data_IF_005433900851
#
_entry.id   IF_005433900851
#
_cell.length_a   1.000
_cell.length_b   1.000
_cell.length_c   1.000
_cell.angle_alpha   90.00
_cell.angle_beta   90.00
_cell.angle_gamma   90.00
#
_symmetry.space_group_name_H-M   'P 1'
#
loop_
_entity.id
_entity.type
_entity.pdbx_description
1 polymer ?
#
# COMPACT_ATOMS: atom_id res chain seq x y z
N UNK A 1 -29.88 -29.50 9.53
CA UNK A 1 -29.15 -28.65 8.19
C UNK A 1 -30.40 -28.16 8.01
N UNK A 2 -31.89 -28.12 8.14
CA UNK A 2 -33.29 -27.73 7.81
C UNK A 2 -33.60 -26.41 8.53
N UNK A 3 -33.64 -26.62 9.89
CA UNK A 3 -33.72 -25.51 10.96
C UNK A 3 -33.02 -24.05 11.36
N UNK A 4 -31.80 -23.95 10.49
CA UNK A 4 -31.46 -22.79 10.69
C UNK A 4 -31.96 -21.98 8.99
N UNK A 5 -32.31 -22.93 8.04
CA UNK A 5 -32.97 -22.30 6.84
C UNK A 5 -34.65 -21.86 6.81
N UNK A 6 -35.29 -22.34 7.98
CA UNK A 6 -36.88 -21.76 8.00
C UNK A 6 -36.58 -20.71 8.76
N UNK A 7 -35.38 -20.57 9.88
CA UNK A 7 -34.75 -19.22 10.47
C UNK A 7 -34.79 -17.97 9.57
N UNK A 8 -34.02 -18.36 8.64
CA UNK A 8 -33.27 -17.32 7.76
C UNK A 8 -34.41 -16.54 6.61
N UNK A 9 -35.19 -16.94 6.54
CA UNK A 9 -36.51 -17.13 5.26
C UNK A 9 -37.56 -16.29 6.14
N UNK A 10 -37.23 -16.85 7.78
CA UNK A 10 -38.57 -15.98 8.52
C UNK A 10 -37.48 -14.43 8.79
N UNK A 11 -36.40 -14.59 8.90
CA UNK A 11 -36.05 -13.35 8.91
C UNK A 11 -36.03 -12.24 7.83
N UNK A 12 -35.87 -12.67 6.60
CA UNK A 12 -35.76 -12.45 5.46
C UNK A 12 -37.53 -11.54 4.91
N UNK A 13 -37.98 -11.88 5.77
CA UNK A 13 -39.61 -11.44 5.27
C UNK A 13 -40.15 -10.11 6.25
N UNK A 14 -39.28 -9.84 7.29
CA UNK A 14 -39.35 -8.74 7.98
C UNK A 14 -38.07 -7.70 7.69
N UNK A 15 -37.05 -8.20 6.74
CA UNK A 15 -36.24 -6.85 6.21
C UNK A 15 -36.76 -6.07 4.96
N UNK A 16 -37.26 -4.93 5.16
CA UNK A 16 -37.28 -4.12 4.55
C UNK A 16 -36.64 -3.38 3.56
N UNK A 17 -35.82 -3.96 2.78
CA UNK A 17 -34.75 -2.93 1.88
C UNK A 17 -34.51 -1.90 2.30
N UNK A 18 -36.17 -1.45 1.58
CA UNK A 18 -36.08 0.39 1.24
C UNK A 18 -36.26 1.02 2.65
N UNK A 19 -37.02 0.82 3.90
CA UNK A 19 -36.47 1.13 5.30
C UNK A 19 -35.27 1.10 5.76
N UNK A 20 -34.33 0.01 5.84
CA UNK A 20 -32.99 0.22 5.94
C UNK A 20 -31.97 0.64 5.11
N UNK A 21 -32.00 1.07 3.63
CA UNK A 21 -31.50 1.76 2.95
C UNK A 21 -31.42 3.44 3.29
N UNK A 22 -33.04 3.70 3.70
CA UNK A 22 -32.96 5.44 4.21
C UNK A 22 -32.46 5.71 5.63
N UNK A 23 -32.52 4.58 6.06
CA UNK A 23 -31.81 5.13 7.56
C UNK A 23 -30.49 4.95 7.50
N UNK A 24 -29.58 4.69 6.39
CA UNK A 24 -27.92 5.02 6.36
C UNK A 24 -27.22 6.11 5.68
N UNK A 25 -28.44 6.56 4.81
CA UNK A 25 -28.24 8.10 4.41
C UNK A 25 -27.34 9.29 5.04
N UNK A 26 -27.35 9.27 6.55
CA UNK A 26 -26.76 10.27 7.61
C UNK A 26 -25.23 9.67 7.39
N UNK A 27 -24.66 8.62 6.98
CA UNK A 27 -23.05 8.07 7.15
C UNK A 27 -22.28 8.45 5.98
N UNK A 28 -23.09 8.69 4.98
CA UNK A 28 -22.06 8.33 3.91
C UNK A 28 -22.44 9.80 2.94
N UNK A 29 -21.29 10.66 2.98
CA UNK A 29 -21.00 11.93 2.25
C UNK A 29 -20.18 12.19 1.23
N UNK A 30 -20.06 12.39 -0.24
CA UNK A 30 -19.55 12.36 -1.39
C UNK A 30 -17.72 13.48 -0.75
N UNK A 31 -18.36 14.46 -0.16
CA UNK A 31 -17.08 15.00 0.65
C UNK A 31 -16.66 14.09 1.52
N UNK A 32 -16.68 13.62 2.13
CA UNK A 32 -16.08 12.31 3.06
C UNK A 32 -15.35 11.37 2.28
N UNK A 33 -16.15 11.44 1.63
CA UNK A 33 -15.63 10.32 0.09
C UNK A 33 -14.50 10.51 -0.21
N UNK A 34 -14.39 11.41 -1.10
CA UNK A 34 -13.45 12.69 -1.74
C UNK A 34 -12.38 13.18 -0.51
N UNK A 35 -12.37 12.92 0.74
CA UNK A 35 -11.45 13.48 1.32
C UNK A 35 -11.17 12.27 1.76
N UNK A 36 -11.37 11.05 2.30
CA UNK A 36 -10.63 9.84 2.81
C UNK A 36 -9.47 9.61 0.94
N UNK A 37 -10.59 9.70 0.11
CA UNK A 37 -9.85 9.05 -1.07
C UNK A 37 -8.28 10.24 -1.51
N UNK A 38 -8.38 11.50 -1.26
CA UNK A 38 -7.03 11.96 -1.37
C UNK A 38 -6.19 11.96 -0.24
N UNK A 39 -6.63 11.68 1.25
CA UNK A 39 -5.84 11.57 2.51
C UNK A 39 -5.14 10.06 2.35
N UNK A 40 -5.85 9.54 2.00
CA UNK A 40 -5.20 7.82 1.91
C UNK A 40 -4.19 7.63 0.92
N UNK A 41 -4.64 8.27 -0.79
CA UNK A 41 -4.10 8.02 -1.14
C UNK A 41 -2.88 8.88 -2.05
N UNK A 42 -2.85 10.20 -1.01
CA UNK A 42 -1.47 11.13 -0.33
C UNK A 42 -0.53 9.95 0.26
N UNK A 43 -1.16 8.94 1.74
CA UNK A 43 -0.30 9.01 2.54
C UNK A 43 0.17 7.27 1.92
N UNK A 44 -0.59 6.84 0.78
CA UNK A 44 -0.32 5.44 0.25
C UNK A 44 1.07 5.57 -0.94
N UNK A 45 0.44 6.80 -1.83
CA UNK A 45 1.67 7.83 -2.49
C UNK A 45 3.31 7.94 -1.87
N UNK A 46 2.97 8.44 -0.70
CA UNK A 46 4.26 8.84 0.15
C UNK A 46 4.75 7.71 0.93
N UNK A 47 3.99 6.93 1.26
CA UNK A 47 4.61 5.49 2.24
C UNK A 47 5.06 4.35 0.42
N UNK A 48 5.05 4.54 -0.20
CA UNK A 48 5.45 3.50 -1.50
C UNK A 48 6.50 4.41 -2.15
N UNK A 49 6.53 5.71 -2.41
CA UNK A 49 7.68 6.70 -2.43
C UNK A 49 9.05 6.28 -1.84
N UNK A 50 8.88 6.54 -0.31
CA UNK A 50 9.43 6.42 0.45
C UNK A 50 10.45 4.92 0.25
N UNK A 51 9.62 3.62 0.69
CA UNK A 51 10.60 2.53 0.49
C UNK A 51 11.14 2.26 -0.89
N UNK A 52 10.48 3.06 -2.05
CA UNK A 52 10.75 3.04 -3.19
C UNK A 52 12.63 3.60 -3.43
N UNK A 53 12.50 4.87 -2.11
CA UNK A 53 13.57 5.67 -2.00
C UNK A 53 14.72 4.85 -0.99
N UNK A 54 13.88 4.28 -0.14
CA UNK A 54 15.04 3.74 0.97
C UNK A 54 15.79 2.28 -0.09
N UNK A 55 15.25 1.56 -1.17
CA UNK A 55 15.39 0.66 -1.60
C UNK A 55 17.08 1.39 -2.39
N UNK A 56 16.77 2.56 -3.70
CA UNK A 56 17.18 3.49 -4.01
C UNK A 56 18.79 3.73 -3.40
N UNK A 57 18.54 4.12 -2.45
CA UNK A 57 19.67 4.54 -1.91
C UNK A 57 20.54 3.23 -1.50
N UNK A 58 19.57 2.30 -0.84
CA UNK A 58 20.66 1.06 -0.30
C UNK A 58 21.57 0.63 -1.25
N UNK A 59 20.75 0.52 -2.46
CA UNK A 59 21.37 -0.35 -3.76
C UNK A 59 22.51 0.32 -3.92
N UNK A 60 22.85 2.05 -3.89
CA UNK A 60 24.16 2.34 -4.37
C UNK A 60 24.73 2.26 -2.54
N UNK A 61 24.92 1.76 -1.67
CA UNK A 61 25.65 1.39 -0.48
C UNK A 61 26.34 0.16 -1.01
N UNK A 62 28.04 0.23 -1.75
CA UNK A 62 29.30 -0.77 -1.51
C UNK A 62 29.10 -1.66 -0.81
N UNK A 63 29.02 -1.43 0.18
CA UNK A 63 28.70 -2.60 1.92
C UNK A 63 27.71 -3.56 1.04
N UNK A 64 27.03 -3.43 0.00
CA UNK A 64 24.86 -4.29 -0.31
C UNK A 64 25.45 -5.28 -0.93
N UNK A 65 25.82 -6.46 -1.06
CA UNK A 65 26.28 -7.64 -1.57
C UNK A 65 25.06 -7.64 -3.08
N UNK A 66 25.98 -8.04 -3.95
CA UNK A 66 25.41 -8.10 -5.42
C UNK A 66 24.07 -8.70 -5.33
N UNK A 67 23.69 -9.88 -4.96
CA UNK A 67 22.73 -10.55 -5.09
C UNK A 67 21.70 -9.77 -4.02
N UNK A 68 21.84 -8.90 -3.07
CA UNK A 68 20.61 -8.14 -2.71
C UNK A 68 20.15 -6.74 -3.66
N UNK A 69 21.52 -6.25 -3.97
CA UNK A 69 21.32 -5.65 -5.20
C UNK A 69 20.06 -5.68 -6.64
N UNK A 70 20.43 -6.90 -6.67
CA UNK A 70 19.42 -7.70 -7.50
C UNK A 70 18.14 -7.24 -7.62
N UNK A 71 17.95 -8.26 -6.33
CA UNK A 71 16.96 -7.70 -5.63
C UNK A 71 15.78 -6.22 -5.53
N UNK A 72 16.94 -5.72 -5.09
CA UNK A 72 16.43 -3.91 -5.42
C UNK A 72 16.02 -4.05 -6.75
N UNK A 73 17.12 -3.93 -7.54
CA UNK A 73 16.61 -3.59 -8.98
C UNK A 73 15.41 -4.01 -9.49
N UNK A 74 15.39 -5.64 -9.51
CA UNK A 74 13.84 -6.17 -9.68
C UNK A 74 13.14 -5.19 -9.08
N UNK A 75 12.76 -5.12 -7.82
CA UNK A 75 11.47 -4.65 -7.22
C UNK A 75 11.34 -3.22 -8.23
N UNK A 76 12.42 -2.37 -8.01
CA UNK A 76 12.39 -1.11 -8.61
C UNK A 76 11.89 -1.09 -10.28
N UNK A 77 12.51 -1.84 -11.13
CA UNK A 77 12.17 -1.82 -12.42
C UNK A 77 10.88 -2.59 -12.57
N UNK A 78 10.07 -3.08 -11.65
CA UNK A 78 9.14 -3.94 -11.86
C UNK A 78 8.09 -2.60 -11.20
N UNK A 79 8.42 -1.30 -10.00
CA UNK A 79 7.70 -0.06 -10.19
C UNK A 79 7.65 1.18 -11.58
N UNK A 80 8.89 0.69 -11.76
CA UNK A 80 8.92 1.81 -13.20
C UNK A 80 8.20 1.16 -14.47
N UNK A 81 8.35 0.02 -14.27
CA UNK A 81 8.25 -0.80 -16.16
C UNK A 81 6.74 -1.43 -15.70
N UNK A 82 5.29 -0.95 -15.89
CA UNK A 82 4.38 -1.66 -15.59
C UNK A 82 3.65 -2.75 -16.56
N UNK A 83 4.57 -2.99 -17.46
CA UNK A 83 4.25 -4.08 -18.34
C UNK A 83 4.80 -5.15 -18.91
N UNK A 84 6.45 -5.18 -18.48
CA UNK A 84 7.24 -6.09 -19.47
C UNK A 84 7.64 -7.08 -18.44
N UNK A 85 7.43 -8.48 -18.40
CA UNK A 85 7.82 -9.79 -18.36
C UNK A 85 7.10 -11.03 -17.72
N UNK A 86 5.67 -10.40 -16.88
CA UNK A 86 4.81 -12.13 -17.02
C UNK A 86 3.73 -12.08 -17.95
N UNK A 87 3.79 -12.47 -19.64
CA UNK A 87 2.58 -13.00 -19.75
C UNK A 87 1.64 -13.76 -18.81
N UNK A 88 -0.07 -12.71 -19.02
CA UNK A 88 -1.66 -13.11 -19.03
C UNK A 88 -1.48 -14.78 -17.98
N UNK A 89 -1.72 -14.34 -16.80
CA UNK A 89 -2.19 -15.79 -15.71
C UNK A 89 -3.39 -15.07 -14.28
N UNK A 90 -3.07 -13.80 -14.04
CA UNK A 90 -4.17 -12.91 -12.94
C UNK A 90 -5.33 -12.26 -13.35
N UNK A 91 -6.27 -12.87 -13.53
CA UNK A 91 -7.50 -11.88 -13.46
C UNK A 91 -7.47 -11.08 -12.07
N UNK A 92 -7.39 -11.36 -11.49
CA UNK A 92 -7.56 -10.29 -9.88
C UNK A 92 -6.83 -10.00 -8.63
N UNK A 93 -6.08 -9.72 -9.03
CA UNK A 93 -4.86 -8.48 -8.07
C UNK A 93 -4.57 -7.17 -9.00
N UNK A 94 -5.11 -5.83 -8.24
CA UNK A 94 -4.67 -4.76 -9.23
C UNK A 94 -3.71 -3.61 -8.67
N UNK A 95 -3.98 -3.54 -7.09
CA UNK A 95 -3.02 -2.71 -6.33
C UNK A 95 -2.44 -2.96 -5.47
N UNK A 96 -2.59 -3.84 -4.04
CA UNK A 96 -1.91 -4.37 -3.44
C UNK A 96 -0.72 -5.36 -3.84
N UNK A 97 -0.52 -5.35 -4.93
CA UNK A 97 0.89 -6.33 -5.37
C UNK A 97 1.76 -5.35 -5.95
N UNK A 98 2.14 -4.59 -6.48
CA UNK A 98 3.28 -3.81 -6.55
C UNK A 98 3.48 -3.14 -5.39
N UNK A 99 2.77 -2.24 -3.93
CA UNK A 99 3.15 -1.93 -3.02
C UNK A 99 3.93 -3.60 -2.49
N UNK A 100 3.47 -4.60 -2.37
CA UNK A 100 3.62 -5.54 -1.44
C UNK A 100 4.90 -5.87 -1.97
N UNK A 101 5.16 -6.14 -3.10
CA UNK A 101 6.66 -6.40 -3.88
C UNK A 101 7.50 -5.41 -3.10
N UNK A 102 7.43 -4.36 -3.21
CA UNK A 102 8.79 -3.18 -2.56
C UNK A 102 8.36 -3.21 -1.23
N UNK A 103 7.70 -3.06 -0.57
CA UNK A 103 7.95 -3.61 0.83
C UNK A 103 8.62 -4.93 1.41
N UNK A 104 8.28 -6.28 0.29
CA UNK A 104 8.66 -7.69 0.50
C UNK A 104 10.51 -7.37 0.17
N UNK A 105 10.68 -6.51 -0.96
CA UNK A 105 11.99 -6.38 -1.01
C UNK A 105 12.77 -5.28 -0.13
N UNK A 106 12.20 -4.36 0.43
CA UNK A 106 12.51 -4.01 2.18
C UNK A 106 12.75 -4.70 2.85
N UNK A 107 11.81 -5.25 3.46
CA UNK A 107 12.25 -6.41 4.57
C UNK A 107 13.20 -7.60 3.96
N UNK A 108 13.40 -7.82 2.57
CA UNK A 108 14.54 -8.68 2.66
C UNK A 108 15.92 -8.05 2.44
N UNK A 109 16.01 -6.59 2.33
CA UNK A 109 17.30 -6.17 2.54
C UNK A 109 17.26 -5.56 3.75
N UNK A 110 16.65 -5.20 4.50
CA UNK A 110 16.29 -4.43 6.17
C UNK A 110 17.61 -4.55 6.86
N UNK A 111 18.73 -5.57 6.64
CA UNK A 111 19.49 -5.82 7.56
C UNK A 111 20.96 -4.82 6.89
N UNK A 112 20.34 -4.06 5.73
CA UNK A 112 21.69 -3.40 4.79
C UNK A 112 21.04 -2.06 5.14
N UNK A 113 19.77 -1.42 5.56
CA UNK A 113 19.70 -0.14 5.81
C UNK A 113 19.70 0.33 6.89
N UNK A 114 20.47 1.16 6.80
CA UNK A 114 21.49 2.48 8.11
C UNK A 114 20.10 3.48 7.92
N UNK A 115 20.69 4.15 9.36
CA UNK A 115 20.23 5.67 9.01
C UNK A 115 20.72 6.10 8.37
N UNK A 116 21.20 6.71 7.40
CA UNK A 116 22.07 7.49 6.74
C UNK A 116 21.05 7.22 5.60
N UNK A 117 21.13 5.82 5.15
CA UNK A 117 19.96 5.07 3.75
C UNK A 117 18.13 5.97 4.41
N UNK A 118 17.57 6.11 5.40
CA UNK A 118 16.80 6.50 5.90
C UNK A 118 16.51 8.17 5.62
N UNK A 119 17.85 8.65 6.25
CA UNK A 119 17.55 10.19 6.40
C UNK A 119 17.75 10.34 4.71
N UNK A 120 18.25 10.31 3.90
CA UNK A 120 18.62 10.45 2.64
C UNK A 120 16.74 9.93 2.24
N UNK A 121 16.48 8.80 1.98
CA UNK A 121 15.44 8.66 1.58
C UNK A 121 14.25 9.82 2.26
N UNK A 122 13.98 10.16 3.59
CA UNK A 122 12.96 11.18 3.91
C UNK A 122 13.22 12.47 3.69
N UNK A 123 14.54 12.89 3.46
CA UNK A 123 15.17 14.23 2.87
C UNK A 123 14.29 14.50 1.29
N UNK A 124 14.83 13.47 0.79
CA UNK A 124 13.84 13.35 -0.96
C UNK A 124 12.52 13.27 -0.83
N UNK A 125 12.18 12.70 0.03
CA UNK A 125 10.47 12.26 0.24
C UNK A 125 9.97 13.84 0.18
N UNK A 126 10.62 14.86 1.15
CA UNK A 126 10.06 15.87 1.77
C UNK A 126 10.35 17.12 0.83
N UNK A 127 11.36 16.86 -0.44
CA UNK A 127 11.68 17.78 -1.56
C UNK A 127 10.62 17.43 -2.38
N UNK A 128 10.23 16.39 -2.88
CA UNK A 128 8.93 15.56 -3.31
C UNK A 128 7.54 16.30 -3.10
N UNK A 129 7.08 16.02 -2.06
CA UNK A 129 5.77 15.87 -1.44
C UNK A 129 5.50 17.09 -0.54
N UNK A 130 6.72 18.05 0.29
CA UNK A 130 6.54 19.12 1.27
C UNK A 130 6.95 18.30 2.80
N UNK A 131 6.89 19.18 3.52
CA UNK A 131 6.49 18.57 4.93
C UNK A 131 5.68 17.86 4.86
N UNK A 132 5.52 16.32 4.91
CA UNK A 132 4.64 14.92 5.06
C UNK A 132 4.77 15.00 6.67
N UNK A 133 3.73 15.13 7.17
CA UNK A 133 3.13 14.73 8.44
C UNK A 133 4.21 12.69 8.71
N UNK A 134 5.51 12.47 8.65
CA UNK A 134 6.09 10.94 8.24
C UNK A 134 5.92 10.45 9.51
N UNK A 135 5.44 11.05 10.44
CA UNK A 135 5.84 10.69 12.02
C UNK A 135 5.20 9.12 12.03
N UNK A 136 4.47 8.57 11.19
CA UNK A 136 3.38 7.32 11.15
C UNK A 136 4.35 6.21 10.70
N UNK A 137 5.25 6.97 9.32
CA UNK A 137 5.76 5.69 8.71
C UNK A 137 6.97 5.18 8.95
N UNK A 138 7.94 5.73 9.90
CA UNK A 138 9.08 5.30 10.48
C UNK A 138 8.46 4.05 12.12
N UNK A 139 7.14 4.49 12.38
CA UNK A 139 6.64 3.43 13.47
C UNK A 139 6.22 2.05 12.57
N UNK A 140 6.58 1.25 11.42
CA UNK A 140 5.91 0.61 11.02
C UNK A 140 7.19 -0.48 10.62
N UNK A 141 8.57 -0.15 10.55
CA UNK A 141 9.89 -0.62 10.09
C UNK A 141 10.54 -0.39 11.05
N UNK A 142 10.06 -0.12 12.71
CA UNK A 142 10.87 -0.17 13.47
C UNK A 142 10.01 -0.67 15.32
#
# INVERSE_FOLDING_TARGET
MLKKKDEYEVELKHVDPESDLQNTDNHYSDERFWDKVKKYGKQAGEQTVYYSLLLYYTAKNPAVPKSSKMIIIGALSYLILPIDLIPDFIPVVGLADDASVIVAAVYKVIAYIDDDMKDKAKLKLTSLFGNSDNGEIDKQLL
#
